data_IF_816262244793
#
_entry.id   IF_816262244793
#
_cell.length_a   1.000
_cell.length_b   1.000
_cell.length_c   1.000
_cell.angle_alpha   90.00
_cell.angle_beta   90.00
_cell.angle_gamma   90.00
#
_symmetry.space_group_name_H-M   'P 1'
#
loop_
_entity.id
_entity.type
_entity.pdbx_description
1 polymer ?
#
# COMPACT_ATOMS: atom_id res chain seq x y z
N UNK A 1 -18.13 7.92 13.59
CA UNK A 1 -18.20 6.96 14.61
C UNK A 1 -17.24 6.71 15.47
N UNK A 2 -17.31 7.14 16.98
CA UNK A 2 -16.27 6.86 17.68
C UNK A 2 -16.05 6.29 18.78
N UNK A 3 -15.48 5.42 19.54
CA UNK A 3 -14.94 4.21 20.29
C UNK A 3 -13.89 4.86 21.21
N UNK A 4 -14.07 4.77 22.82
CA UNK A 4 -13.15 5.27 23.69
C UNK A 4 -12.51 3.49 23.84
N UNK A 5 -13.12 2.53 24.10
CA UNK A 5 -12.81 1.24 24.35
C UNK A 5 -14.03 0.51 24.10
N UNK A 6 -13.18 -0.76 23.29
CA UNK A 6 -13.93 -1.91 22.43
C UNK A 6 -14.56 -1.58 21.26
N UNK A 7 -14.29 -3.06 20.09
CA UNK A 7 -14.24 -2.83 18.99
C UNK A 7 -15.80 -1.79 18.36
N UNK A 8 -15.35 -1.45 17.10
CA UNK A 8 -16.32 -1.16 16.19
C UNK A 8 -16.57 -1.75 14.64
N UNK A 9 -17.46 -2.80 14.83
CA UNK A 9 -17.67 -3.80 13.59
C UNK A 9 -19.01 -2.66 12.99
N UNK A 10 -18.87 -3.07 11.80
CA UNK A 10 -19.61 -2.18 10.62
C UNK A 10 -20.03 -3.08 9.21
N UNK A 11 -20.96 -4.07 9.01
CA UNK A 11 -21.03 -4.69 7.76
C UNK A 11 -20.61 -3.68 6.21
N UNK A 12 -21.51 -2.44 6.57
CA UNK A 12 -21.67 -1.85 5.10
C UNK A 12 -21.65 -0.28 5.98
N UNK A 13 -21.34 0.89 4.96
CA UNK A 13 -20.83 2.25 5.29
C UNK A 13 -21.12 2.88 3.68
N UNK A 14 -21.85 3.54 3.63
CA UNK A 14 -22.21 4.31 2.36
C UNK A 14 -22.34 5.92 2.49
N UNK A 15 -21.61 6.77 2.49
CA UNK A 15 -21.84 7.76 2.76
C UNK A 15 -21.02 9.19 1.51
N UNK A 16 -20.91 10.51 2.20
CA UNK A 16 -19.76 11.28 1.35
C UNK A 16 -18.66 10.56 1.67
N UNK A 17 -18.51 11.04 2.79
CA UNK A 17 -17.32 10.91 3.85
C UNK A 17 -17.41 9.89 5.10
N UNK A 18 -16.41 9.26 5.60
CA UNK A 18 -16.27 8.19 6.79
C UNK A 18 -15.30 8.71 7.43
N UNK A 19 -15.75 8.77 9.01
CA UNK A 19 -15.02 8.87 9.69
C UNK A 19 -14.91 8.12 10.81
N UNK A 20 -13.88 7.42 11.19
CA UNK A 20 -14.04 5.88 12.30
C UNK A 20 -12.64 6.28 13.23
N UNK A 21 -12.91 6.52 14.65
CA UNK A 21 -11.86 6.79 15.51
C UNK A 21 -12.05 5.24 16.75
N UNK A 22 -11.03 5.05 17.13
CA UNK A 22 -10.69 4.45 18.26
C UNK A 22 -9.57 4.66 18.87
N UNK A 23 -10.08 4.63 20.46
CA UNK A 23 -8.86 4.98 21.26
C UNK A 23 -8.01 2.96 22.04
N UNK A 24 -8.84 2.30 22.17
CA UNK A 24 -8.23 1.20 22.81
C UNK A 24 -9.81 0.03 21.90
N UNK A 25 -9.51 -0.50 21.17
CA UNK A 25 -10.07 -2.04 20.33
C UNK A 25 -9.70 -1.76 18.76
N UNK A 26 -10.79 -2.73 18.44
CA UNK A 26 -10.13 -3.27 16.89
C UNK A 26 -11.18 -1.85 15.76
N UNK A 27 -11.26 -2.04 14.90
CA UNK A 27 -11.95 -1.53 13.70
C UNK A 27 -12.19 -2.40 12.73
N UNK A 28 -13.74 -3.36 12.27
CA UNK A 28 -13.17 -4.14 11.48
C UNK A 28 -14.69 -3.63 10.56
N UNK A 29 -14.54 -3.30 9.55
CA UNK A 29 -15.61 -3.10 8.56
C UNK A 29 -15.57 -4.00 7.16
N UNK A 30 -16.72 -3.86 6.44
CA UNK A 30 -16.57 -5.48 5.42
C UNK A 30 -16.33 -4.45 4.19
N UNK A 31 -17.43 -3.50 3.93
CA UNK A 31 -17.51 -2.66 2.98
C UNK A 31 -17.28 -1.33 3.18
N UNK A 32 -16.91 -0.23 2.67
CA UNK A 32 -16.84 1.41 2.62
C UNK A 32 -17.08 1.57 1.74
N UNK A 33 -17.98 2.46 1.15
CA UNK A 33 -18.58 2.85 -0.37
C UNK A 33 -18.29 4.22 -0.42
N UNK A 34 -17.41 5.54 -0.11
CA UNK A 34 -17.70 6.80 0.20
C UNK A 34 -17.43 7.73 -1.03
N UNK A 35 -18.22 8.65 -1.79
CA UNK A 35 -18.15 9.45 -2.69
C UNK A 35 -16.90 10.62 -2.73
N UNK A 36 -16.36 10.97 -1.53
CA UNK A 36 -15.12 11.86 -0.72
C UNK A 36 -14.03 10.76 -0.04
N UNK A 37 -13.74 11.27 1.01
CA UNK A 37 -12.68 10.95 1.90
C UNK A 37 -13.22 9.51 2.77
N UNK A 38 -12.41 8.74 2.96
CA UNK A 38 -12.49 7.73 4.13
C UNK A 38 -11.24 8.06 5.12
N UNK A 39 -11.54 8.44 6.58
CA UNK A 39 -10.75 8.72 7.83
C UNK A 39 -10.70 7.62 8.62
N UNK A 40 -9.57 6.92 9.41
CA UNK A 40 -9.62 5.64 10.20
C UNK A 40 -8.13 6.20 11.55
N UNK A 41 -8.68 6.27 12.44
CA UNK A 41 -7.55 6.31 13.55
C UNK A 41 -7.87 5.67 14.50
N UNK A 42 -6.77 4.67 15.02
CA UNK A 42 -6.76 3.75 16.35
C UNK A 42 -5.58 3.45 16.60
N UNK A 43 -5.61 4.69 18.03
CA UNK A 43 -4.14 4.22 19.08
C UNK A 43 -3.88 3.14 19.70
N UNK A 44 -4.84 1.79 19.91
CA UNK A 44 -4.64 0.50 20.51
C UNK A 44 -5.61 -0.08 19.59
N UNK A 45 -5.04 -1.10 18.75
CA UNK A 45 -6.02 -2.10 18.23
C UNK A 45 -5.51 -2.22 16.57
N UNK A 46 -6.00 -3.15 16.08
CA UNK A 46 -6.65 -3.45 14.54
C UNK A 46 -7.47 -2.89 13.97
N UNK A 47 -6.46 -2.34 12.84
CA UNK A 47 -8.30 -1.77 11.47
C UNK A 47 -8.13 -2.87 10.85
N UNK A 48 -9.14 -2.96 10.30
CA UNK A 48 -9.07 -4.11 9.41
C UNK A 48 -10.60 -3.72 8.49
N UNK A 49 -10.46 -3.74 6.67
CA UNK A 49 -11.35 -3.27 6.26
C UNK A 49 -11.07 -4.04 4.75
N UNK A 50 -12.51 -4.84 4.77
CA UNK A 50 -12.65 -5.78 3.69
C UNK A 50 -12.04 -5.49 2.48
N UNK A 51 -13.16 -4.08 2.29
CA UNK A 51 -13.21 -3.25 0.80
C UNK A 51 -13.49 -2.03 1.18
N UNK A 52 -12.63 -1.08 0.24
CA UNK A 52 -12.87 0.06 0.24
C UNK A 52 -12.74 0.92 -0.62
N UNK A 53 -14.18 1.73 -1.61
CA UNK A 53 -13.70 2.55 -2.54
C UNK A 53 -14.02 3.78 -1.94
N UNK A 54 -13.20 4.81 -2.15
CA UNK A 54 -13.04 6.06 -1.83
C UNK A 54 -12.41 7.16 -2.84
N UNK A 55 -12.37 8.06 -2.70
CA UNK A 55 -11.29 9.55 -3.78
C UNK A 55 -10.14 9.59 -2.94
N UNK A 56 -10.18 9.61 -1.14
CA UNK A 56 -9.60 9.72 -0.85
C UNK A 56 -9.69 8.90 0.52
N UNK A 57 -8.16 7.44 1.43
CA UNK A 57 -7.77 7.05 2.01
C UNK A 57 -7.06 7.42 3.37
N UNK A 58 -7.38 7.92 4.26
CA UNK A 58 -6.29 8.03 5.27
C UNK A 58 -6.63 6.95 6.85
N UNK A 59 -5.24 6.47 7.03
CA UNK A 59 -5.55 5.95 8.16
C UNK A 59 -4.26 6.35 9.42
N UNK A 60 -4.47 6.32 10.37
CA UNK A 60 -3.34 6.41 11.41
C UNK A 60 -3.80 5.57 12.30
N UNK A 61 -2.55 4.59 12.80
CA UNK A 61 -2.29 3.66 13.61
C UNK A 61 -1.17 3.56 14.42
N UNK A 62 -1.59 3.94 15.78
CA UNK A 62 -0.15 3.90 16.98
C UNK A 62 0.83 2.83 17.41
N UNK A 63 -0.54 1.35 17.89
CA UNK A 63 0.16 0.63 17.71
C UNK A 63 -1.37 -0.75 17.50
N UNK A 64 -0.46 -1.26 16.27
CA UNK A 64 -1.53 -2.43 15.89
C UNK A 64 -1.31 -2.78 14.44
N UNK A 65 -2.57 -3.31 13.82
CA UNK A 65 -2.51 -3.98 12.64
C UNK A 65 -3.30 -2.99 11.20
N UNK A 66 -2.72 -2.48 10.20
CA UNK A 66 -3.51 -2.10 9.12
C UNK A 66 -3.66 -3.06 8.15
N UNK A 67 -4.93 -3.45 8.22
CA UNK A 67 -5.12 -4.33 7.15
C UNK A 67 -6.28 -4.10 5.52
N UNK A 68 -6.06 -4.13 4.61
CA UNK A 68 -7.18 -3.89 3.81
C UNK A 68 -7.27 -5.40 2.89
N UNK A 69 -8.31 -6.09 2.51
CA UNK A 69 -8.35 -7.47 1.39
C UNK A 69 -7.92 -6.15 0.27
N UNK A 70 -9.24 -5.15 0.07
CA UNK A 70 -9.39 -4.44 -0.87
C UNK A 70 -9.19 -3.21 -1.05
N UNK A 71 -8.34 -2.12 -1.83
CA UNK A 71 -8.78 -0.45 -1.52
C UNK A 71 -9.13 -0.06 -2.87
N UNK A 72 -9.95 0.43 -3.30
CA UNK A 72 -10.14 1.15 -4.66
C UNK A 72 -9.93 2.68 -4.31
N UNK A 73 -9.20 3.90 -5.10
CA UNK A 73 -8.67 4.80 -4.15
C UNK A 73 -8.47 5.72 -5.45
N UNK A 74 -8.94 6.67 -5.90
CA UNK A 74 -9.09 7.36 -7.42
C UNK A 74 -7.40 8.35 -7.04
N UNK A 75 -7.78 8.88 -5.77
CA UNK A 75 -7.10 10.32 -5.46
C UNK A 75 -5.52 9.51 -4.50
N UNK A 76 -5.76 9.54 -3.11
CA UNK A 76 -4.98 9.54 -2.28
C UNK A 76 -4.54 8.81 -1.28
N UNK A 77 -4.12 8.07 -0.83
CA UNK A 77 -3.61 7.15 0.34
C UNK A 77 -2.35 7.62 1.24
N UNK A 78 -3.06 7.80 2.45
CA UNK A 78 -2.46 8.05 3.14
C UNK A 78 -2.53 7.43 4.69
N UNK A 79 -1.12 6.23 4.95
CA UNK A 79 -1.33 5.27 5.66
C UNK A 79 0.11 5.47 7.02
N UNK A 80 -0.18 5.20 7.82
CA UNK A 80 0.66 5.86 9.09
C UNK A 80 0.63 4.52 10.03
N UNK A 81 1.50 4.26 10.59
CA UNK A 81 1.75 3.11 11.88
C UNK A 81 2.77 3.59 12.29
N UNK A 82 2.64 3.71 13.99
CA UNK A 82 4.02 3.99 14.50
C UNK A 82 4.83 2.37 14.90
N UNK A 83 3.57 1.32 15.17
CA UNK A 83 4.46 -0.02 15.72
C UNK A 83 3.61 -1.30 15.32
N UNK A 84 3.77 -1.82 14.82
CA UNK A 84 2.84 -2.95 13.86
C UNK A 84 3.31 -3.27 12.40
N UNK A 85 2.07 -3.64 12.06
CA UNK A 85 2.30 -4.00 10.56
C UNK A 85 1.00 -3.21 9.45
N UNK A 86 1.31 -3.09 8.39
CA UNK A 86 0.51 -2.21 7.51
C UNK A 86 0.30 -3.74 6.23
N UNK A 87 -0.88 -3.99 5.50
CA UNK A 87 -0.89 -4.74 4.69
C UNK A 87 -2.19 -4.56 4.27
N UNK A 88 -2.04 -4.72 2.39
CA UNK A 88 -3.04 -4.98 1.91
C UNK A 88 -2.50 -4.21 0.30
N UNK A 89 -4.03 -4.58 -0.14
CA UNK A 89 -3.95 -4.27 -1.62
C UNK A 89 -4.72 -3.07 -2.08
N UNK A 90 -4.26 -2.24 -3.11
CA UNK A 90 -4.29 -0.65 -3.00
C UNK A 90 -4.54 -0.59 -4.83
N UNK A 91 -5.40 -0.41 -5.34
CA UNK A 91 -5.64 0.10 -6.56
C UNK A 91 -6.02 1.54 -7.32
N UNK A 92 -5.78 2.03 -8.18
CA UNK A 92 -6.15 3.22 -8.83
C UNK A 92 -5.94 4.44 -8.39
N UNK A 93 -5.14 4.40 -7.65
CA UNK A 93 -4.51 5.79 -6.71
C UNK A 93 -3.50 6.58 -7.63
N UNK A 94 -3.61 7.81 -7.60
CA UNK A 94 -2.80 8.95 -8.02
C UNK A 94 -1.59 9.24 -7.15
N UNK A 95 -1.78 8.93 -5.93
CA UNK A 95 -0.85 9.68 -4.70
C UNK A 95 -1.12 8.24 -3.80
N UNK A 96 0.35 7.22 -3.41
CA UNK A 96 0.31 6.55 -2.20
C UNK A 96 1.42 7.31 -1.23
N UNK A 97 0.97 7.03 -0.02
CA UNK A 97 2.43 7.77 1.06
C UNK A 97 2.34 6.83 2.18
N UNK A 98 3.28 5.87 2.53
CA UNK A 98 3.23 4.88 3.39
C UNK A 98 3.95 5.19 4.54
N UNK A 99 4.04 5.65 6.18
CA UNK A 99 5.15 5.25 6.81
C UNK A 99 4.96 4.66 7.97
N UNK A 100 5.57 3.69 8.38
CA UNK A 100 5.59 2.66 9.23
C UNK A 100 7.09 2.72 10.57
N UNK A 101 6.60 3.20 11.75
CA UNK A 101 7.63 3.17 12.59
C UNK A 101 8.56 1.93 12.52
N UNK A 102 8.03 0.79 13.26
CA UNK A 102 8.20 -0.24 13.83
C UNK A 102 7.55 -1.31 12.96
N UNK A 103 7.95 -2.56 12.11
CA UNK A 103 7.43 -3.76 11.71
C UNK A 103 7.69 -3.73 10.32
N UNK A 104 6.47 -4.14 9.79
CA UNK A 104 6.20 -4.65 8.28
C UNK A 104 5.08 -3.83 7.43
N UNK A 105 5.74 -3.60 6.11
CA UNK A 105 4.48 -2.69 5.18
C UNK A 105 4.32 -4.21 4.14
N UNK A 106 3.51 -4.83 3.97
CA UNK A 106 3.61 -6.15 2.78
C UNK A 106 1.90 -5.20 2.06
N UNK A 107 2.58 -4.95 0.50
CA UNK A 107 1.62 -4.41 0.04
C UNK A 107 1.92 -4.48 -1.51
N UNK A 108 0.40 -5.14 -1.82
CA UNK A 108 0.16 -5.03 -3.49
C UNK A 108 -0.67 -3.50 -3.84
N UNK A 109 0.02 -3.45 -5.33
CA UNK A 109 -0.21 -1.95 -5.15
C UNK A 109 -0.29 -1.68 -7.34
N UNK A 110 -1.55 -1.27 -7.09
CA UNK A 110 -1.87 -0.65 -9.10
C UNK A 110 -1.75 0.76 -8.62
N UNK A 111 -0.68 1.21 -9.23
CA UNK A 111 -1.52 2.93 -9.99
C UNK A 111 -2.28 3.33 -10.61
N UNK A 112 -3.24 4.27 -10.82
CA UNK A 112 -4.39 4.59 -11.43
C UNK A 112 -3.70 5.28 -12.26
N UNK A 113 -2.54 5.84 -12.71
CA UNK A 113 -2.57 6.85 -13.87
C UNK A 113 -0.71 6.63 -13.89
N UNK A 114 0.03 6.76 -14.93
CA UNK A 114 1.24 7.15 -15.43
C UNK A 114 2.07 7.92 -14.65
N UNK A 115 1.32 9.32 -14.41
CA UNK A 115 2.05 10.13 -13.72
C UNK A 115 1.66 9.78 -11.28
N UNK A 116 1.30 9.00 -11.10
CA UNK A 116 0.85 8.03 -9.92
C UNK A 116 1.75 8.28 -9.13
N UNK A 117 2.31 8.27 -8.10
CA UNK A 117 3.28 8.63 -6.73
C UNK A 117 3.26 7.57 -5.78
N UNK A 118 4.23 6.62 -5.33
CA UNK A 118 4.01 5.49 -4.68
C UNK A 118 5.55 5.87 -3.72
N UNK A 119 5.22 5.99 -2.03
CA UNK A 119 6.40 6.19 -1.49
C UNK A 119 6.06 5.18 -0.09
N UNK A 120 6.85 4.47 0.15
CA UNK A 120 6.71 3.16 1.54
C UNK A 120 7.92 3.93 2.12
N UNK A 121 7.80 4.46 3.57
CA UNK A 121 9.18 4.36 4.76
C UNK A 121 8.54 3.16 5.99
N UNK A 122 9.79 2.62 6.03
CA UNK A 122 9.99 2.03 7.51
C UNK A 122 10.98 2.45 8.59
N UNK A 123 11.09 3.34 9.42
CA UNK A 123 12.07 3.34 10.30
C UNK A 123 12.74 1.84 10.52
N UNK A 124 12.01 1.12 11.19
CA UNK A 124 12.46 -0.78 11.32
C UNK A 124 11.98 -1.75 11.16
N UNK A 125 12.47 -2.24 10.07
CA UNK A 125 11.59 -3.68 10.02
C UNK A 125 11.91 -3.87 8.58
N UNK A 126 10.91 -4.36 7.91
CA UNK A 126 10.78 -4.74 6.71
C UNK A 126 9.93 -4.14 5.26
N UNK A 127 9.88 -4.00 4.25
CA UNK A 127 8.56 -3.72 3.09
C UNK A 127 8.80 -5.13 2.26
N UNK A 128 7.80 -5.65 1.71
CA UNK A 128 7.18 -6.07 0.97
C UNK A 128 6.56 -6.02 0.01
N UNK A 129 6.81 -5.58 -1.22
CA UNK A 129 6.04 -4.59 -1.58
C UNK A 129 5.67 -5.15 -3.32
N UNK A 130 4.95 -5.65 -3.81
CA UNK A 130 4.39 -6.37 -5.50
C UNK A 130 3.78 -4.94 -5.69
N UNK A 131 4.28 -4.61 -7.18
CA UNK A 131 3.90 -3.87 -7.82
C UNK A 131 3.19 -3.54 -9.35
N UNK A 132 2.30 -3.90 -9.59
CA UNK A 132 1.46 -4.55 -11.03
C UNK A 132 1.14 -3.14 -11.29
N UNK A 133 1.30 -3.47 -13.24
CA UNK A 133 1.18 -2.04 -14.05
C UNK A 133 1.82 -0.57 -13.70
N UNK A 134 3.24 -0.71 -13.33
CA UNK A 134 3.77 -0.17 -13.17
C UNK A 134 4.30 1.16 -13.44
N UNK A 135 3.71 2.42 -13.51
CA UNK A 135 3.88 3.90 -13.86
C UNK A 135 3.95 4.95 -13.12
N UNK A 136 4.72 5.30 -12.97
CA UNK A 136 4.90 6.82 -12.58
C UNK A 136 6.32 6.74 -11.51
N UNK A 137 6.25 7.48 -10.16
CA UNK A 137 7.44 7.50 -9.48
C UNK A 137 6.68 6.42 -8.33
N UNK A 138 7.99 5.70 -8.00
CA UNK A 138 7.94 4.73 -6.95
C UNK A 138 9.18 4.73 -6.28
N UNK A 139 9.19 4.88 -4.56
CA UNK A 139 10.37 4.96 -3.62
C UNK A 139 9.95 3.91 -2.12
N UNK A 140 10.52 3.05 -2.03
CA UNK A 140 10.52 2.16 -0.89
C UNK A 140 11.86 2.42 -0.16
N UNK A 141 12.04 2.83 1.16
CA UNK A 141 13.02 3.39 2.15
C UNK A 141 12.65 2.43 3.39
N UNK A 142 13.92 2.17 4.04
CA UNK A 142 13.97 1.47 5.15
C UNK A 142 15.25 1.83 6.02
N UNK A 143 15.27 3.15 7.20
CA UNK A 143 16.40 3.42 7.56
C UNK A 143 17.11 2.12 8.02
N UNK A 144 16.58 1.36 9.08
CA UNK A 144 17.71 0.18 9.36
C UNK A 144 16.62 -1.55 9.27
N UNK A 145 16.99 -2.42 8.21
CA UNK A 145 15.60 -3.30 7.63
C UNK A 145 15.46 -4.04 6.40
N UNK A 146 14.78 -4.66 5.98
CA UNK A 146 14.80 -4.97 4.06
C UNK A 146 13.60 -4.61 3.53
N UNK A 147 14.08 -4.14 1.99
CA UNK A 147 13.72 -3.78 1.28
C UNK A 147 13.85 -4.71 0.24
N UNK A 148 11.68 -5.52 0.01
CA UNK A 148 11.76 -6.60 -0.78
C UNK A 148 10.61 -5.78 -2.01
N UNK A 149 10.92 -5.40 -2.98
CA UNK A 149 10.24 -4.57 -4.47
C UNK A 149 9.92 -5.64 -5.44
N UNK A 150 8.72 -6.18 -5.98
CA UNK A 150 8.93 -6.90 -7.00
C UNK A 150 7.47 -6.49 -8.07
N UNK A 151 7.37 -7.45 -8.95
CA UNK A 151 6.45 -6.38 -9.65
C UNK A 151 6.18 -7.32 -11.51
N UNK A 152 4.85 -6.56 -11.88
CA UNK A 152 4.02 -6.73 -12.98
C UNK A 152 2.72 -7.95 -12.76
N UNK A 153 1.88 -7.73 -13.63
CA UNK A 153 0.49 -9.04 -14.08
C UNK A 153 1.86 -10.03 -14.71
N UNK A 154 1.77 -11.18 -15.03
CA UNK A 154 2.88 -11.74 -15.96
C UNK A 154 3.93 -11.03 -15.98
N UNK A 155 5.23 -10.90 -14.77
CA UNK A 155 6.01 -10.50 -15.30
C UNK A 155 6.53 -9.22 -16.37
N UNK A 156 5.23 -8.61 -16.49
CA UNK A 156 5.51 -7.44 -17.10
C UNK A 156 6.10 -6.36 -16.65
N UNK A 157 7.13 -6.13 -16.43
CA UNK A 157 8.42 -4.84 -16.24
C UNK A 157 8.64 -4.44 -18.03
N UNK A 158 7.97 -3.62 -18.57
CA UNK A 158 8.65 -3.20 -20.01
C UNK A 158 7.81 -4.25 -20.88
N UNK A 159 7.04 -4.35 -21.84
CA UNK A 159 6.76 -5.54 -22.97
C UNK A 159 8.26 -5.01 -23.74
N UNK A 160 9.23 -5.53 -23.56
CA UNK A 160 10.21 -6.38 -24.48
C UNK A 160 11.33 -7.28 -24.12
N UNK A 161 11.52 -8.69 -24.32
CA UNK A 161 11.88 -9.72 -24.02
C UNK A 161 12.93 -10.11 -24.07
N UNK A 162 14.04 -9.53 -23.30
CA UNK A 162 15.22 -10.18 -22.96
C UNK A 162 15.91 -9.39 -21.31
N UNK A 163 16.10 -10.52 -20.81
CA UNK A 163 16.73 -10.93 -19.36
C UNK A 163 16.77 -9.04 -18.66
N UNK A 164 15.44 -8.72 -17.72
CA UNK A 164 15.65 -7.04 -17.80
C UNK A 164 16.70 -6.45 -16.31
N UNK A 165 17.88 -6.76 -16.64
CA UNK A 165 18.93 -5.10 -15.79
C UNK A 165 17.93 -3.85 -15.93
N UNK A 166 17.78 -3.29 -15.02
CA UNK A 166 16.75 -2.16 -15.51
C UNK A 166 17.47 -0.93 -16.19
N UNK A 167 16.79 -0.79 -17.24
CA UNK A 167 16.81 0.64 -17.50
C UNK A 167 15.27 1.03 -17.47
N UNK A 168 14.99 2.20 -16.61
CA UNK A 168 14.25 2.72 -16.38
C UNK A 168 13.31 3.56 -17.68
N UNK A 169 12.42 3.83 -18.19
CA UNK A 169 11.93 4.44 -19.03
C UNK A 169 11.48 4.18 -20.46
N UNK A 170 10.28 3.41 -21.20
CA UNK A 170 9.40 3.92 -22.06
C UNK A 170 8.07 4.41 -21.58
N UNK A 171 8.34 6.21 -20.91
CA UNK A 171 7.08 6.84 -21.74
C UNK A 171 7.28 8.33 -20.26
N UNK A 172 8.71 9.11 -20.71
CA UNK A 172 8.97 10.67 -19.98
C UNK A 172 8.51 10.15 -18.26
N UNK A 173 9.51 9.90 -17.78
CA UNK A 173 9.77 10.29 -16.32
C UNK A 173 9.51 9.37 -15.53
N UNK A 174 9.43 8.20 -15.29
CA UNK A 174 9.17 6.94 -14.58
C UNK A 174 11.08 7.23 -14.00
N UNK A 175 10.44 6.88 -12.22
CA UNK A 175 12.09 6.98 -11.62
C UNK A 175 11.81 5.83 -10.66
N UNK A 176 12.25 4.67 -10.00
CA UNK A 176 12.71 3.89 -9.60
C UNK A 176 13.78 4.17 -8.32
N UNK A 177 13.25 4.77 -7.06
CA UNK A 177 14.41 5.01 -6.11
C UNK A 177 14.06 3.90 -4.55
N UNK A 178 15.49 3.49 -4.18
CA UNK A 178 15.53 2.48 -3.01
C UNK A 178 16.87 2.62 -2.60
N UNK A 179 16.30 3.41 -1.24
CA UNK A 179 17.44 3.22 0.14
C UNK A 179 17.46 2.28 1.00
N UNK A 180 18.28 1.91 1.82
CA UNK A 180 18.11 1.53 3.04
C UNK A 180 19.31 2.25 3.83
N UNK A 181 19.61 2.83 5.15
CA UNK A 181 20.52 3.26 5.50
C UNK A 181 21.85 1.82 6.83
N UNK A 182 20.79 1.06 6.31
CA UNK A 182 21.71 -0.27 6.99
C UNK A 182 20.79 -1.58 6.39
N UNK A 183 21.06 -2.47 5.68
CA UNK A 183 20.27 -3.53 5.41
C UNK A 183 20.26 -4.19 3.55
N UNK A 184 19.84 -5.13 3.31
CA UNK A 184 19.96 -5.58 2.06
C UNK A 184 18.84 -4.84 0.98
N UNK A 185 18.73 -4.50 -0.30
CA UNK A 185 17.99 -4.02 -0.92
C UNK A 185 18.00 -4.96 -2.09
N UNK A 186 17.33 -6.32 -2.28
CA UNK A 186 16.56 -7.13 -3.48
C UNK A 186 15.40 -6.46 -4.03
N UNK A 187 15.94 -6.67 -5.44
CA UNK A 187 15.13 -6.53 -6.55
C UNK A 187 15.30 -7.43 -6.99
N UNK A 188 13.48 -8.14 -7.24
CA UNK A 188 13.49 -9.38 -8.41
C UNK A 188 12.28 -9.14 -9.04
N UNK A 189 11.94 -9.34 -10.24
CA UNK A 189 11.87 -9.55 -11.39
C UNK A 189 11.86 -11.07 -11.76
N UNK A 190 10.54 -11.51 -11.84
CA UNK A 190 9.73 -12.63 -12.11
C UNK A 190 9.72 -12.68 -14.14
N UNK A 191 10.50 -13.42 -14.82
CA UNK A 191 10.09 -13.34 -16.14
C UNK A 191 8.68 -14.27 -16.49
N UNK A 192 8.30 -13.79 -17.51
CA UNK A 192 6.65 -14.77 -17.94
C UNK A 192 7.28 -16.16 -18.17
N UNK A 193 6.56 -17.26 -17.52
CA UNK A 193 6.89 -18.53 -18.26
C UNK A 193 5.95 -18.67 -19.52
N UNK A 194 6.74 -18.76 -20.79
CA UNK A 194 5.95 -18.35 -22.14
C UNK A 194 5.14 -20.02 -22.17
N UNK A 195 3.66 -19.92 -22.27
CA UNK A 195 3.21 -21.04 -22.80
C UNK A 195 3.47 -22.12 -23.74
N UNK A 196 4.42 -22.09 -23.96
CA UNK A 196 4.96 -22.56 -25.75
C UNK A 196 5.47 -23.53 -26.21
N UNK A 197 6.15 -24.41 -25.19
CA UNK A 197 6.77 -25.63 -25.77
C UNK A 197 5.94 -26.71 -24.97
N UNK A 198 5.00 -27.25 -25.93
CA UNK A 198 3.78 -28.51 -26.34
C UNK A 198 4.05 -28.69 -27.56
#
# INVERSE_FOLDING_TARGET
>A
MNSKVGAIHTQSLTADAVEINTNTGSIHVDQVTATQDVTLNSNVGAVEINNVSANSLVVNSRTGSITFSKAQISNQVSLTNSTGSIKGWFQGYSSLNTVNGTGSAKMTLIPGSTTSKTSIKTELGSIDAIVKGFHGRFSANTDLGKVYVSGGENGEFGQDKSSLSGVVGEDVGALMDFKTGTGKVQISFLPELNPKEQ
#
